data_IF_103177500052
#
_entry.id   IF_103177500052
#
_cell.length_a   1.000
_cell.length_b   1.000
_cell.length_c   1.000
_cell.angle_alpha   90.00
_cell.angle_beta   90.00
_cell.angle_gamma   90.00
#
_symmetry.space_group_name_H-M   'P 1'
#
loop_
_entity.id
_entity.type
_entity.pdbx_description
1 polymer ?
#
# COMPACT_ATOMS: atom_id res chain seq x y z
N UNK A 1 -16.88 9.98 -6.16
CA UNK A 1 -15.33 10.42 -6.14
C UNK A 1 -14.54 8.88 -5.63
N UNK A 2 -13.86 8.64 -6.40
CA UNK A 2 -13.15 7.25 -5.63
C UNK A 2 -12.42 7.14 -4.70
N UNK A 3 -12.91 6.21 -3.78
CA UNK A 3 -11.55 6.57 -2.49
C UNK A 3 -10.53 5.32 -2.66
N UNK A 4 -9.40 5.87 -2.66
CA UNK A 4 -7.91 5.21 -2.98
C UNK A 4 -7.87 4.78 -1.51
N UNK A 5 -7.33 3.79 -1.03
CA UNK A 5 -6.26 3.40 0.40
C UNK A 5 -4.66 2.98 -0.21
N UNK A 6 -4.24 3.71 0.58
CA UNK A 6 -2.72 3.91 0.46
C UNK A 6 -2.48 2.72 1.99
N UNK A 7 -2.03 1.81 2.19
CA UNK A 7 -1.47 0.58 3.19
C UNK A 7 -0.51 -0.26 3.27
N UNK A 8 -0.08 0.09 4.68
CA UNK A 8 1.36 -1.03 4.58
C UNK A 8 2.19 -0.66 5.51
N UNK A 9 3.05 -1.59 5.90
CA UNK A 9 4.24 -0.60 7.17
C UNK A 9 4.94 0.15 6.89
N UNK A 10 5.08 1.04 8.04
CA UNK A 10 5.56 2.19 8.49
C UNK A 10 7.21 2.06 7.59
N UNK A 11 7.78 3.63 6.67
CA UNK A 11 8.71 3.32 5.60
C UNK A 11 8.14 2.70 4.49
N UNK A 12 7.29 2.27 4.28
CA UNK A 12 7.29 1.25 2.77
C UNK A 12 6.80 2.17 1.36
N UNK A 13 7.28 3.57 1.43
CA UNK A 13 6.91 4.63 0.82
C UNK A 13 5.81 5.19 0.26
N UNK A 14 4.37 4.94 1.12
CA UNK A 14 3.47 4.96 0.74
C UNK A 14 3.22 6.73 0.50
N UNK A 15 3.42 7.85 1.20
CA UNK A 15 3.45 9.07 1.16
C UNK A 15 4.09 9.32 -0.04
N UNK A 16 5.19 9.11 -0.19
CA UNK A 16 6.32 8.88 -1.59
C UNK A 16 5.38 8.50 -3.15
N UNK A 17 5.09 7.83 -2.90
CA UNK A 17 4.32 6.94 -3.70
C UNK A 17 2.84 8.13 -4.62
N UNK A 18 2.59 8.87 -3.28
CA UNK A 18 1.37 9.76 -3.10
C UNK A 18 1.99 11.21 -3.70
N UNK A 19 3.18 12.06 -3.46
CA UNK A 19 4.31 12.87 -4.08
C UNK A 19 4.43 12.51 -5.39
N UNK A 20 4.59 11.39 -5.64
CA UNK A 20 4.81 11.08 -7.23
C UNK A 20 4.09 10.88 -8.22
N UNK A 21 2.93 10.75 -7.89
CA UNK A 21 1.95 10.33 -8.43
C UNK A 21 1.09 11.65 -9.09
N UNK A 22 1.30 13.02 -8.04
CA UNK A 22 0.92 14.38 -7.96
C UNK A 22 1.66 15.02 -7.74
N UNK A 23 2.88 14.74 -8.98
CA UNK A 23 3.83 15.82 -9.08
C UNK A 23 4.62 16.33 -7.92
N UNK A 24 4.31 16.33 -7.14
CA UNK A 24 5.20 16.96 -5.93
C UNK A 24 6.65 16.11 -5.34
N UNK A 25 7.33 16.33 -6.66
CA UNK A 25 8.91 15.97 -6.44
C UNK A 25 10.13 16.26 -5.07
N UNK A 26 9.33 18.18 -5.17
CA UNK A 26 10.27 18.84 -3.67
C UNK A 26 9.85 18.47 -2.70
N UNK A 27 8.66 17.85 -2.20
CA UNK A 27 8.23 17.23 -1.25
C UNK A 27 9.01 15.70 -0.92
N UNK A 28 9.64 15.13 -1.16
CA UNK A 28 10.22 13.79 -1.01
C UNK A 28 11.54 13.73 -0.03
N UNK A 29 12.52 14.99 -0.23
CA UNK A 29 13.03 15.16 0.63
C UNK A 29 12.72 15.07 1.94
N UNK A 30 11.65 15.94 2.32
CA UNK A 30 11.27 16.41 3.39
C UNK A 30 9.88 15.11 3.92
N UNK A 31 9.86 14.28 4.03
CA UNK A 31 9.08 13.36 4.34
C UNK A 31 9.51 12.41 5.67
N UNK A 32 8.26 13.14 6.69
CA UNK A 32 8.40 12.50 7.97
C UNK A 32 7.29 11.26 7.76
N UNK A 33 7.56 10.34 9.14
CA UNK A 33 6.57 9.58 9.13
C UNK A 33 5.01 9.98 9.55
N UNK A 34 4.30 9.43 8.76
CA UNK A 34 2.59 10.02 8.87
C UNK A 34 2.16 9.75 10.27
N UNK A 35 1.43 10.40 11.00
CA UNK A 35 0.42 10.65 12.27
C UNK A 35 -1.06 9.89 11.42
N UNK A 36 -0.95 8.77 12.29
CA UNK A 36 -2.76 8.45 11.86
C UNK A 36 -3.42 8.06 10.56
N UNK A 37 -4.15 8.70 10.85
CA UNK A 37 -4.51 8.72 9.23
C UNK A 37 -4.30 10.43 8.53
N UNK A 38 -3.78 10.48 7.20
CA UNK A 38 -3.64 11.78 6.72
C UNK A 38 -4.93 11.54 5.40
N UNK A 39 -5.68 12.57 5.62
CA UNK A 39 -6.96 12.53 4.83
C UNK A 39 -7.12 14.25 3.55
N UNK A 40 -6.72 13.60 2.15
CA UNK A 40 -6.29 14.74 1.50
C UNK A 40 -8.14 14.40 0.77
N UNK A 41 -8.86 15.06 1.49
CA UNK A 41 -10.37 15.37 0.89
C UNK A 41 -10.04 16.41 -0.19
N UNK A 42 -9.41 17.08 -0.23
CA UNK A 42 -9.37 18.65 -1.12
C UNK A 42 -8.54 18.47 -2.40
N UNK A 43 -7.67 17.19 -2.12
CA UNK A 43 -6.69 16.95 -3.22
C UNK A 43 -7.29 16.03 -4.04
N UNK A 44 -7.69 16.09 -5.27
CA UNK A 44 -8.06 14.57 -5.91
C UNK A 44 -6.72 14.82 -6.74
N UNK A 45 -5.97 13.62 -6.74
CA UNK A 45 -5.14 13.02 -7.66
C UNK A 45 -5.98 12.67 -8.57
N UNK A 46 -5.12 12.99 -9.95
CA UNK A 46 -5.40 12.51 -11.60
C UNK A 46 -4.69 11.36 -11.67
N UNK A 47 -5.31 10.01 -11.20
CA UNK A 47 -4.71 8.89 -11.46
C UNK A 47 -5.45 8.11 -12.71
N UNK A 48 -4.65 7.94 -13.82
CA UNK A 48 -5.82 7.35 -14.82
C UNK A 48 -6.69 8.24 -15.74
N UNK A 49 -6.57 9.61 -15.13
CA UNK A 49 -7.53 10.18 -15.93
C UNK A 49 -9.16 10.07 -14.75
N UNK A 50 -8.94 9.62 -13.35
CA UNK A 50 -10.06 9.56 -12.93
C UNK A 50 -9.67 10.47 -11.42
N UNK A 51 -10.57 11.17 -11.17
CA UNK A 51 -10.78 11.97 -9.79
C UNK A 51 -10.19 10.70 -8.36
N UNK A 52 -9.16 10.70 -7.68
CA UNK A 52 -9.85 10.03 -6.52
C UNK A 52 -9.06 10.81 -5.86
N UNK A 53 -10.01 10.88 -4.28
CA UNK A 53 -9.56 10.65 -2.69
C UNK A 53 -8.80 9.29 -2.38
N UNK A 54 -7.47 10.43 -1.77
CA UNK A 54 -6.12 9.42 -1.61
C UNK A 54 -6.71 9.27 0.24
N UNK A 55 -6.42 8.18 0.71
CA UNK A 55 -6.32 8.17 2.60
C UNK A 55 -4.72 7.28 2.43
N UNK A 56 -3.59 8.23 3.07
CA UNK A 56 -2.27 7.60 3.71
C UNK A 56 -2.32 7.38 5.10
N UNK A 57 -2.82 6.05 4.89
CA UNK A 57 -2.35 5.34 6.31
C UNK A 57 -0.98 5.58 6.97
N UNK A 58 -0.89 5.69 8.09
CA UNK A 58 0.62 5.76 9.25
C UNK A 58 0.46 4.01 9.36
N UNK A 59 1.67 3.84 8.68
CA UNK A 59 2.53 2.09 9.03
C UNK A 59 3.07 1.99 10.04
N UNK A 60 3.22 2.93 11.07
CA UNK A 60 3.48 2.42 12.43
C UNK A 60 2.82 1.33 13.60
N UNK A 61 3.12 0.31 13.87
CA UNK A 61 2.86 -0.32 14.65
C UNK A 61 1.43 0.02 15.22
N UNK A 62 1.07 1.36 16.32
CA UNK A 62 0.23 1.82 17.27
C UNK A 62 -0.53 2.52 15.83
N UNK A 63 -0.40 2.96 14.23
CA UNK A 63 -1.20 3.34 13.45
C UNK A 63 -1.80 2.49 12.99
N UNK A 64 -1.87 1.09 12.51
CA UNK A 64 -2.30 0.08 12.06
C UNK A 64 -3.36 -0.92 12.98
N UNK A 65 -2.61 -0.67 14.51
CA UNK A 65 -3.77 -1.44 15.36
C UNK A 65 -5.25 -0.42 15.54
N UNK A 66 -4.65 1.33 15.39
CA UNK A 66 -6.13 2.02 14.84
C UNK A 66 -7.04 1.76 13.96
N UNK A 67 -5.70 1.39 12.81
CA UNK A 67 -6.77 1.47 11.68
C UNK A 67 -7.71 0.16 11.87
N UNK A 68 -6.89 -1.05 12.62
CA UNK A 68 -7.80 -2.44 12.02
C UNK A 68 -8.99 -2.11 13.68
N UNK A 69 -8.98 -1.41 14.26
CA UNK A 69 -10.02 -0.99 15.23
C UNK A 69 -11.19 0.20 14.58
N UNK A 70 -10.83 1.08 13.82
CA UNK A 70 -11.62 1.85 13.38
C UNK A 70 -11.93 1.30 11.53
N UNK A 71 -12.38 0.03 11.77
CA UNK A 71 -12.16 -0.77 10.26
C UNK A 71 -13.48 -0.39 9.24
N UNK A 72 -14.57 0.01 10.17
CA UNK A 72 -16.02 0.63 9.57
C UNK A 72 -15.86 2.21 8.99
N UNK A 73 -14.80 2.71 9.45
CA UNK A 73 -14.35 4.20 9.00
C UNK A 73 -13.24 4.04 8.07
N UNK A 74 -12.33 3.29 8.18
CA UNK A 74 -11.34 3.36 7.04
C UNK A 74 -11.75 2.84 5.94
N UNK A 75 -12.40 1.15 5.62
CA UNK A 75 -12.18 0.73 4.81
C UNK A 75 -13.85 0.41 3.89
N UNK A 76 -14.98 0.79 4.72
CA UNK A 76 -16.12 1.32 3.83
C UNK A 76 -15.97 2.26 2.68
N UNK A 77 -16.88 1.82 1.89
CA UNK A 77 -16.90 2.27 0.32
C UNK A 77 -15.39 2.49 -0.52
N UNK A 78 -14.47 1.61 0.12
CA UNK A 78 -13.06 1.61 -0.73
C UNK A 78 -13.25 0.96 -1.92
N UNK A 79 -12.67 1.41 -2.93
CA UNK A 79 -12.39 1.52 -4.24
C UNK A 79 -11.44 0.51 -4.50
N UNK A 80 -10.63 1.29 -4.17
CA UNK A 80 -8.78 0.88 -4.68
C UNK A 80 -8.31 0.64 -3.21
N UNK A 81 -7.32 -0.62 -2.97
CA UNK A 81 -6.31 -0.31 -1.89
C UNK A 81 -4.57 -0.78 -2.62
N UNK A 82 -4.02 0.58 -2.18
CA UNK A 82 -2.61 0.18 -2.78
C UNK A 82 -2.12 -0.28 -1.08
N UNK A 83 -1.67 -1.69 -1.50
CA UNK A 83 -1.03 -2.22 -0.65
C UNK A 83 0.64 -2.29 -1.00
N UNK A 84 1.09 -1.70 0.36
CA UNK A 84 2.64 -1.31 -0.13
C UNK A 84 3.74 -2.07 0.90
N UNK A 85 4.67 -2.95 0.05
CA UNK A 85 5.78 -3.71 0.83
C UNK A 85 7.38 -3.33 0.53
N UNK A 86 8.06 -2.61 1.45
CA UNK A 86 8.88 -2.83 0.76
C UNK A 86 10.05 -3.60 0.86
N UNK A 87 10.69 -3.95 -0.42
CA UNK A 87 11.30 -5.17 -0.90
C UNK A 87 12.50 -5.20 -0.17
N UNK A 88 12.98 -3.98 0.80
CA UNK A 88 14.60 -4.12 0.76
C UNK A 88 14.47 -4.17 2.33
N UNK A 89 13.27 -4.52 3.13
CA UNK A 89 12.83 -4.76 4.77
C UNK A 89 12.36 -6.11 4.36
N UNK A 90 13.22 -7.11 4.47
CA UNK A 90 12.85 -8.76 3.87
C UNK A 90 12.37 -9.75 5.50
N UNK A 91 13.52 -9.02 6.60
CA UNK A 91 12.94 -9.35 7.86
C UNK A 91 11.48 -8.87 8.18
N UNK A 92 10.89 -7.92 7.58
CA UNK A 92 9.49 -7.55 8.04
C UNK A 92 8.47 -8.20 7.20
N UNK A 93 8.55 -8.85 6.22
CA UNK A 93 7.69 -9.25 5.12
C UNK A 93 6.82 -10.27 6.34
N UNK A 94 7.16 -11.28 7.08
CA UNK A 94 6.10 -11.80 7.94
C UNK A 94 4.91 -11.09 8.48
N UNK A 95 5.76 -9.56 9.32
CA UNK A 95 4.93 -8.71 10.00
C UNK A 95 3.85 -7.86 8.81
N UNK A 96 4.57 -7.80 7.39
CA UNK A 96 3.31 -7.40 6.26
C UNK A 96 2.36 -8.30 5.85
N UNK A 97 2.88 -9.47 6.10
CA UNK A 97 1.83 -10.72 5.69
C UNK A 97 0.56 -10.68 6.50
N UNK A 98 1.00 -10.86 7.70
CA UNK A 98 0.01 -10.71 8.84
C UNK A 98 -0.90 -9.46 8.94
N UNK A 99 -0.20 -8.22 8.92
CA UNK A 99 -1.11 -7.06 8.54
C UNK A 99 -1.77 -7.45 7.56
N UNK A 100 -1.69 -7.60 6.06
CA UNK A 100 -1.90 -7.97 5.25
C UNK A 100 -3.70 -8.50 5.20
N UNK A 101 -3.17 -9.81 5.99
CA UNK A 101 -4.05 -10.86 6.37
C UNK A 101 -5.24 -10.42 7.27
N UNK A 102 -5.04 -9.71 8.04
CA UNK A 102 -6.35 -8.97 8.97
C UNK A 102 -6.75 -8.06 8.42
N UNK A 103 -6.09 -7.38 7.20
CA UNK A 103 -7.26 -6.39 6.22
C UNK A 103 -8.00 -7.00 5.70
N UNK A 104 -7.75 -8.26 4.85
CA UNK A 104 -8.64 -9.38 3.74
C UNK A 104 -9.94 -9.52 4.96
N UNK A 105 -9.24 -10.03 5.75
CA UNK A 105 -10.57 -10.39 6.74
C UNK A 105 -11.59 -9.38 7.39
N UNK A 106 -11.30 -8.68 7.77
CA UNK A 106 -11.68 -7.47 7.78
C UNK A 106 -12.69 -7.21 6.12
N UNK A 107 -11.66 -6.88 5.76
CA UNK A 107 -12.77 -6.93 4.30
C UNK A 107 -13.80 -7.84 3.57
N UNK A 108 -13.82 -9.16 4.13
CA UNK A 108 -14.37 -10.24 4.27
C UNK A 108 -15.61 -9.66 4.93
N UNK A 109 -15.48 -9.35 6.45
CA UNK A 109 -16.25 -9.24 7.69
C UNK A 109 -17.41 -8.37 7.24
N UNK A 110 -17.32 -7.11 6.27
CA UNK A 110 -17.62 -5.79 6.22
C UNK A 110 -18.37 -6.04 4.68
N UNK A 111 -18.15 -7.45 4.09
CA UNK A 111 -18.56 -7.95 2.69
C UNK A 111 -17.93 -6.46 1.48
N UNK A 112 -16.98 -6.07 2.00
CA UNK A 112 -16.16 -5.07 1.11
C UNK A 112 -15.18 -5.47 -0.30
N UNK A 113 -15.60 -5.03 -1.48
CA UNK A 113 -14.26 -5.88 -2.69
C UNK A 113 -14.11 -4.90 -3.34
N UNK A 114 -12.80 -3.72 -2.64
CA UNK A 114 -11.96 -2.77 -3.72
C UNK A 114 -11.42 -4.16 -5.07
N UNK A 115 -10.94 -3.27 -5.26
CA UNK A 115 -10.19 -3.36 -5.88
C UNK A 115 -8.33 -3.55 -5.43
N UNK A 116 -7.40 -4.12 -5.55
CA UNK A 116 -6.33 -4.39 -4.59
C UNK A 116 -5.13 -4.52 -5.56
N UNK A 117 -4.11 -3.43 -5.25
CA UNK A 117 -2.86 -3.32 -6.08
C UNK A 117 -2.07 -3.73 -5.14
N UNK A 118 -1.05 -4.62 -5.17
CA UNK A 118 -0.24 -5.03 -4.14
C UNK A 118 1.32 -4.49 -5.09
N UNK A 119 2.03 -3.31 -4.24
CA UNK A 119 2.97 -2.91 -4.66
C UNK A 119 4.54 -3.43 -4.23
N UNK A 120 5.17 -3.75 -4.25
CA UNK A 120 6.35 -4.30 -4.36
C UNK A 120 7.63 -3.41 -4.14
N UNK A 121 7.56 -2.38 -3.68
CA UNK A 121 8.14 -1.28 -3.79
C UNK A 121 9.72 -1.13 -3.28
N UNK A 122 10.60 0.44 -3.84
CA UNK A 122 11.85 0.35 -3.73
C UNK A 122 12.75 -0.95 -4.66
N UNK A 123 12.23 -1.37 -5.43
CA UNK A 123 12.81 -2.36 -6.08
C UNK A 123 12.98 -1.28 -7.67
N UNK A 124 14.78 -0.24 -7.04
CA UNK A 124 15.43 0.16 -7.91
C UNK A 124 16.38 -0.43 -8.76
N UNK A 125 16.69 0.18 -10.13
CA UNK A 125 17.14 -0.39 -11.03
C UNK A 125 18.25 -1.51 -10.50
N UNK A 126 19.11 -0.63 -9.29
CA UNK A 126 20.26 -2.10 -9.11
C UNK A 126 19.49 -3.19 -8.43
N UNK A 127 18.80 -3.21 -7.68
CA UNK A 127 17.93 -4.52 -6.84
C UNK A 127 17.27 -5.35 -7.80
N UNK A 128 16.58 -4.29 -9.11
CA UNK A 128 16.22 -5.66 -10.48
C UNK A 128 17.12 -6.65 -10.73
N UNK A 129 18.25 -7.05 -10.70
CA UNK A 129 18.97 -7.66 -10.91
C UNK A 129 19.69 -8.73 -9.53
N UNK A 130 18.91 -8.55 -8.20
CA UNK A 130 19.02 -9.28 -7.04
C UNK A 130 18.51 -10.44 -7.29
N UNK A 131 18.78 -11.83 -7.78
CA UNK A 131 18.22 -12.73 -7.98
C UNK A 131 17.42 -13.45 -6.61
N UNK A 132 18.04 -13.17 -5.53
CA UNK A 132 17.83 -13.56 -4.10
C UNK A 132 16.58 -13.03 -3.52
N UNK A 133 16.63 -11.58 -4.25
CA UNK A 133 15.25 -10.60 -4.09
C UNK A 133 14.40 -10.87 -4.44
N UNK A 134 14.24 -11.20 -6.16
CA UNK A 134 13.09 -11.39 -6.86
C UNK A 134 12.86 -13.09 -6.18
N UNK A 135 13.45 -13.76 -5.97
CA UNK A 135 12.74 -15.64 -5.70
C UNK A 135 12.11 -14.73 -4.19
N UNK A 136 12.29 -14.30 -3.32
CA UNK A 136 11.95 -13.66 -2.14
C UNK A 136 10.53 -13.22 -2.38
N UNK A 137 10.68 -12.04 -3.45
CA UNK A 137 9.06 -11.47 -3.51
C UNK A 137 8.28 -12.67 -4.32
N UNK A 138 9.03 -13.28 -5.40
CA UNK A 138 7.58 -14.44 -5.63
C UNK A 138 7.27 -15.52 -4.62
N UNK A 139 8.08 -15.64 -3.39
CA UNK A 139 7.63 -16.45 -2.96
C UNK A 139 6.41 -15.74 -1.76
N UNK A 140 6.40 -14.28 -1.45
CA UNK A 140 5.59 -13.55 -1.16
C UNK A 140 4.56 -13.41 -1.88
N UNK A 141 4.22 -12.97 -2.69
CA UNK A 141 3.54 -13.42 -4.13
C UNK A 141 2.41 -14.36 -3.64
N UNK A 142 3.50 -15.61 -3.66
CA UNK A 142 2.82 -17.04 -3.77
C UNK A 142 1.87 -16.73 -2.23
N UNK A 143 2.55 -16.68 -1.69
CA UNK A 143 1.81 -16.83 -0.17
C UNK A 143 0.44 -15.45 0.06
N UNK A 144 0.80 -14.68 -0.97
CA UNK A 144 -0.48 -13.67 -1.07
C UNK A 144 -1.55 -13.97 -1.40
N UNK A 145 -1.20 -14.65 -2.80
CA UNK A 145 -2.20 -15.57 -3.67
C UNK A 145 -2.96 -16.67 -2.72
N UNK A 146 -2.16 -17.28 -2.37
CA UNK A 146 -2.89 -18.31 -1.15
C UNK A 146 -4.00 -17.73 -0.14
N UNK A 147 -3.73 -16.24 0.36
CA UNK A 147 -4.31 -15.35 1.44
C UNK A 147 -6.09 -14.74 0.81
N UNK A 148 -5.72 -14.34 -0.90
CA UNK A 148 -6.96 -13.83 -1.30
C UNK A 148 -7.96 -14.77 -2.24
N UNK A 149 -7.67 -15.82 -2.17
CA UNK A 149 -8.65 -16.83 -3.34
C UNK A 149 -9.92 -16.08 -3.81
N UNK A 150 -10.16 -15.69 -4.73
CA UNK A 150 -11.54 -14.75 -5.36
C UNK A 150 -11.44 -13.79 -5.14
N UNK A 151 -10.36 -13.20 -4.79
CA UNK A 151 -10.26 -11.36 -4.76
C UNK A 151 -9.61 -10.66 -5.90
N UNK A 152 -9.95 -9.64 -6.69
CA UNK A 152 -9.27 -8.96 -7.67
C UNK A 152 -8.12 -8.21 -7.26
N UNK A 153 -7.07 -8.99 -7.37
CA UNK A 153 -5.39 -8.79 -7.30
C UNK A 153 -4.79 -8.48 -8.27
N UNK A 154 -3.83 -7.57 -8.24
CA UNK A 154 -2.78 -6.91 -9.19
C UNK A 154 -1.50 -7.13 -8.50
N UNK A 155 -0.64 -7.26 -9.39
CA UNK A 155 1.15 -7.19 -8.47
C UNK A 155 2.02 -6.27 -9.46
N UNK A 156 2.72 -5.40 -8.88
CA UNK A 156 3.34 -4.31 -9.31
C UNK A 156 5.03 -4.24 -8.76
N UNK A 157 5.99 -4.37 -9.75
CA UNK A 157 6.89 -4.18 -9.07
C UNK A 157 7.66 -2.68 -9.52
N UNK A 158 7.34 -1.40 -7.85
CA UNK A 158 7.66 -0.08 -8.23
C UNK A 158 8.63 0.52 -7.68
N UNK A 159 9.41 1.39 -8.56
CA UNK A 159 10.27 2.53 -7.64
C UNK A 159 9.95 3.90 -7.90
N UNK A 160 9.64 5.09 -7.32
CA UNK A 160 9.95 6.27 -7.73
C UNK A 160 10.99 7.15 -8.13
N UNK A 161 12.01 5.74 -8.74
CA UNK A 161 13.08 6.74 -9.87
C UNK A 161 12.67 5.83 -10.43
N UNK A 162 11.71 5.44 -11.66
CA UNK A 162 11.32 4.63 -12.77
C UNK A 162 10.30 5.97 -13.15
N UNK A 163 10.44 7.07 -13.05
CA UNK A 163 9.68 7.86 -13.72
C UNK A 163 10.47 9.29 -14.94
#
# INVERSE_FOLDING_TARGET
>A
MEKAIFVGLDNGGKTSIIYTLNGEFSLLSGIRPTIGVSRNQTTTMKLLGMNITHWDLGGQKKYRDKVLKEKNFVFVEAEIIFYVIDVLDDDRFPESLEYFEKIIEILDEMNEDPVIHILFHKLDPPQQSNEQLLDRITDMKNKIEQLTSGRRIAYYSTSIHDV
#
